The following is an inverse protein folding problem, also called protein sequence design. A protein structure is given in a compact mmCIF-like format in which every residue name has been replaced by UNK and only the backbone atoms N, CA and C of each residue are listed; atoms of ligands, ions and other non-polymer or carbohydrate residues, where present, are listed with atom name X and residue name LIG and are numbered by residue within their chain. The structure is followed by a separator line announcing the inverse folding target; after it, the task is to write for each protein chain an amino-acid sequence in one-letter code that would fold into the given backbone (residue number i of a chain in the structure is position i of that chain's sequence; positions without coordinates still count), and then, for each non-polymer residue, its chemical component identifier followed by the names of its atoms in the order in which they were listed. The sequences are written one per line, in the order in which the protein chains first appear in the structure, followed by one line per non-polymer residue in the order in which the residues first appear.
data_IF_956796642126
#
_entry.id   IF_956796642126
#
_cell.length_a   1.000
_cell.length_b   1.000
_cell.length_c   1.000
_cell.angle_alpha   90.00
_cell.angle_beta   90.00
_cell.angle_gamma   90.00
#
_symmetry.space_group_name_H-M   'P 1'
#
loop_
_entity.id
_entity.type
_entity.pdbx_description
1 polymer ?
#
# COMPACT_ATOMS: atom_id res chain seq x y z
N UNK A 1 -31.70 -21.42 9.17
CA UNK A 1 -31.36 -20.08 8.18
C UNK A 1 -30.41 -20.41 7.54
N UNK A 2 -31.16 -19.96 5.72
CA UNK A 2 -31.01 -19.99 4.74
C UNK A 2 -29.67 -18.90 4.68
N UNK A 3 -28.53 -19.78 3.48
CA UNK A 3 -27.41 -19.21 3.46
C UNK A 3 -27.48 -18.10 2.52
N UNK A 4 -27.54 -17.29 2.70
CA UNK A 4 -27.31 -15.68 1.71
C UNK A 4 -26.39 -16.22 0.60
N UNK A 5 -25.94 -16.85 -0.41
CA UNK A 5 -25.22 -17.08 -1.20
C UNK A 5 -25.00 -15.63 -1.91
N UNK A 6 -23.53 -15.14 -1.63
CA UNK A 6 -22.84 -13.74 -2.03
C UNK A 6 -22.90 -14.22 -3.77
N UNK A 7 -23.36 -12.98 -4.39
CA UNK A 7 -23.70 -12.75 -5.96
C UNK A 7 -22.15 -13.47 -6.49
N UNK A 8 -22.38 -14.05 -6.88
CA UNK A 8 -21.17 -14.92 -7.82
C UNK A 8 -20.78 -14.55 -9.26
N UNK A 9 -21.35 -13.27 -9.56
CA UNK A 9 -21.66 -12.57 -11.19
C UNK A 9 -20.47 -11.46 -11.09
N UNK A 10 -20.00 -10.78 -9.81
CA UNK A 10 -19.02 -10.10 -10.28
C UNK A 10 -17.24 -10.52 -10.50
N UNK A 11 -16.86 -12.21 -9.14
CA UNK A 11 -15.96 -12.97 -9.57
C UNK A 11 -16.13 -13.39 -11.19
N UNK A 12 -17.29 -13.82 -11.48
CA UNK A 12 -17.00 -14.87 -13.22
C UNK A 12 -16.79 -13.58 -14.34
N UNK A 13 -17.49 -12.59 -14.15
CA UNK A 13 -17.33 -11.27 -15.08
C UNK A 13 -15.49 -11.23 -15.09
N UNK A 14 -15.05 -10.83 -13.58
CA UNK A 14 -13.39 -10.74 -13.49
C UNK A 14 -12.84 -11.45 -14.04
N UNK A 15 -12.63 -13.26 -13.68
CA UNK A 15 -12.40 -14.45 -14.25
C UNK A 15 -12.25 -14.19 -15.84
N UNK A 16 -13.93 -13.94 -16.73
CA UNK A 16 -13.94 -13.90 -18.07
C UNK A 16 -13.00 -12.50 -18.55
N UNK A 17 -12.71 -11.74 -18.00
CA UNK A 17 -11.90 -10.54 -18.56
C UNK A 17 -10.51 -11.24 -18.27
N UNK A 18 -10.25 -11.46 -17.40
CA UNK A 18 -9.07 -12.13 -17.33
C UNK A 18 -8.37 -12.99 -18.20
N UNK A 19 -9.24 -13.84 -18.26
CA UNK A 19 -9.17 -15.13 -19.27
C UNK A 19 -9.34 -15.12 -20.75
N UNK A 20 -10.13 -13.77 -21.38
CA UNK A 20 -9.89 -13.36 -22.35
C UNK A 20 -8.56 -12.68 -22.59
N UNK A 21 -8.41 -11.53 -21.88
CA UNK A 21 -7.41 -10.77 -22.24
C UNK A 21 -5.80 -11.79 -22.16
N UNK A 22 -5.73 -12.76 -20.94
CA UNK A 22 -4.60 -13.81 -21.14
C UNK A 22 -4.74 -14.79 -23.00
N UNK A 23 -6.43 -15.25 -22.78
CA UNK A 23 -5.83 -15.91 -24.59
C UNK A 23 -5.35 -14.64 -25.67
N UNK A 24 -5.70 -13.48 -25.97
CA UNK A 24 -5.78 -12.59 -26.40
C UNK A 24 -3.71 -12.46 -26.65
N UNK A 25 -3.36 -12.14 -24.81
CA UNK A 25 -2.03 -12.25 -25.18
C UNK A 25 -1.07 -13.05 -25.70
N UNK A 26 -1.35 -14.45 -25.50
CA UNK A 26 -0.97 -15.58 -25.93
C UNK A 26 -1.26 -15.65 -27.25
N UNK A 27 -2.19 -15.26 -28.01
CA UNK A 27 -1.93 -15.08 -29.53
C UNK A 27 -1.41 -14.13 -29.95
N UNK A 28 -1.27 -12.93 -28.93
CA UNK A 28 -0.14 -11.80 -30.05
C UNK A 28 0.93 -11.95 -29.78
N UNK A 29 1.44 -13.12 -28.79
CA UNK A 29 2.37 -13.12 -28.07
C UNK A 29 4.08 -12.83 -29.19
N UNK A 30 3.66 -13.36 -30.32
CA UNK A 30 4.44 -13.05 -31.30
C UNK A 30 5.63 -11.82 -31.71
N UNK A 31 4.54 -10.72 -31.70
CA UNK A 31 4.83 -9.67 -31.90
C UNK A 31 4.65 -8.48 -30.48
N UNK A 32 4.57 -9.19 -29.54
CA UNK A 32 4.67 -8.54 -27.91
C UNK A 32 6.05 -8.36 -27.45
N UNK A 33 6.17 -9.81 -27.20
CA UNK A 33 7.26 -9.91 -26.63
C UNK A 33 6.71 -10.88 -24.56
N UNK A 34 6.12 -9.67 -24.50
CA UNK A 34 5.74 -9.37 -23.05
C UNK A 34 4.43 -10.38 -22.76
N UNK A 35 4.44 -10.51 -21.32
CA UNK A 35 3.24 -10.89 -20.55
C UNK A 35 2.19 -9.80 -19.76
N UNK A 36 1.92 -9.18 -20.84
CA UNK A 36 0.66 -7.85 -20.72
C UNK A 36 -0.64 -8.15 -19.29
N UNK A 37 -1.04 -9.45 -20.29
CA UNK A 37 -2.38 -9.86 -19.11
C UNK A 37 -1.96 -10.05 -17.79
N UNK A 38 -0.47 -10.11 -16.81
CA UNK A 38 -0.16 -9.84 -15.56
C UNK A 38 -0.63 -9.12 -14.89
N UNK A 39 -0.19 -8.11 -15.98
CA UNK A 39 -0.82 -6.37 -14.80
C UNK A 39 -1.84 -6.28 -15.00
N UNK A 40 -3.12 -6.55 -15.97
CA UNK A 40 -4.40 -6.97 -15.59
C UNK A 40 -4.95 -7.39 -14.41
N UNK A 41 -4.51 -8.79 -14.89
CA UNK A 41 -4.34 -9.61 -13.58
C UNK A 41 -4.37 -9.38 -12.31
N UNK A 42 -3.16 -8.29 -11.96
CA UNK A 42 -2.70 -8.00 -10.78
C UNK A 42 -3.52 -6.40 -10.23
N UNK A 43 -3.67 -5.93 -11.16
CA UNK A 43 -5.13 -5.17 -11.38
C UNK A 43 -6.33 -5.20 -10.57
N UNK A 44 -6.84 -6.18 -10.77
CA UNK A 44 -7.86 -6.92 -10.34
C UNK A 44 -7.93 -7.84 -9.16
N UNK A 45 -6.58 -7.98 -9.11
CA UNK A 45 -6.24 -8.51 -7.76
C UNK A 45 -6.43 -7.66 -6.71
N UNK A 46 -5.67 -6.62 -7.15
CA UNK A 46 -5.67 -5.38 -5.98
C UNK A 46 -6.57 -4.88 -5.78
N UNK A 47 -7.86 -4.59 -6.91
CA UNK A 47 -9.50 -4.34 -6.52
C UNK A 47 -10.07 -4.91 -5.76
N UNK A 48 -10.26 -6.25 -6.21
CA UNK A 48 -10.71 -7.36 -5.43
C UNK A 48 -10.09 -7.49 -3.76
N UNK A 49 -9.05 -7.40 -3.61
CA UNK A 49 -8.70 -6.95 -2.23
C UNK A 49 -9.03 -5.72 -0.93
N UNK A 50 -8.96 -4.69 -2.30
CA UNK A 50 -9.54 -3.29 -1.78
C UNK A 50 -10.77 -2.98 -1.67
N UNK A 51 -11.86 -3.93 -2.18
CA UNK A 51 -13.27 -3.65 -2.05
C UNK A 51 -13.53 -4.58 -1.11
N UNK A 52 -12.73 -5.87 -0.68
CA UNK A 52 -13.44 -7.16 0.17
C UNK A 52 -12.56 -6.61 1.52
N UNK A 53 -11.74 -6.32 1.94
CA UNK A 53 -10.53 -6.06 2.44
C UNK A 53 -10.47 -5.01 3.23
N UNK A 54 -10.30 -3.87 2.58
CA UNK A 54 -10.74 -2.74 2.80
C UNK A 54 -11.98 -1.78 3.07
N UNK A 55 -12.82 -1.98 1.94
CA UNK A 55 -14.12 -1.35 2.39
C UNK A 55 -15.16 -2.34 3.30
N UNK A 56 -15.34 -3.07 3.52
CA UNK A 56 -15.94 -4.36 3.86
C UNK A 56 -15.88 -4.84 5.53
N UNK A 57 -14.14 -4.72 5.74
CA UNK A 57 -13.67 -5.30 6.88
C UNK A 57 -13.60 -4.21 8.24
N UNK A 58 -14.11 -5.41 9.10
CA UNK A 58 -14.06 -4.38 10.48
C UNK A 58 -12.41 -4.12 11.14
N UNK A 59 -11.85 -4.82 10.21
CA UNK A 59 -10.19 -4.47 10.55
C UNK A 59 -9.60 -2.77 11.27
N UNK A 60 -8.05 -2.88 11.97
CA UNK A 60 -7.86 -1.99 12.14
C UNK A 60 -7.75 -0.79 11.27
N UNK A 61 -7.72 0.31 10.88
CA UNK A 61 -7.45 1.17 9.72
C UNK A 61 -6.23 1.62 9.15
N UNK A 62 -5.10 1.61 10.68
CA UNK A 62 -3.84 1.20 10.14
C UNK A 62 -3.45 0.02 9.35
N UNK A 63 -3.57 -1.06 9.69
CA UNK A 63 -3.47 -2.75 9.21
C UNK A 63 -4.23 -2.80 7.50
N UNK A 64 -5.35 -1.85 7.56
CA UNK A 64 -5.97 -1.80 6.12
C UNK A 64 -4.69 -0.62 5.19
N UNK A 65 -4.42 -0.09 5.86
CA UNK A 65 -3.14 1.00 4.63
C UNK A 65 -2.01 -0.31 4.63
N UNK A 66 -1.53 -0.70 5.47
CA UNK A 66 -0.12 -1.19 5.65
C UNK A 66 -0.61 -2.52 4.01
N UNK A 67 -1.62 -2.83 4.23
CA UNK A 67 -1.97 -3.77 3.71
C UNK A 67 -2.09 -3.57 1.86
N UNK A 68 -2.87 -2.25 2.12
CA UNK A 68 -3.09 -1.32 0.35
C UNK A 68 -1.72 -0.80 0.02
N UNK A 69 -0.55 -0.30 1.00
CA UNK A 69 0.80 -0.35 0.49
C UNK A 69 1.68 -1.57 0.06
N UNK A 70 1.18 -2.64 0.60
CA UNK A 70 1.86 -4.05 0.01
C UNK A 70 1.60 -4.05 -1.48
N UNK A 71 0.06 -4.53 -1.19
CA UNK A 71 -0.04 -4.51 -2.45
C UNK A 71 0.45 -3.76 -3.67
N UNK A 72 -0.10 -2.57 -3.75
CA UNK A 72 0.13 -1.54 -4.69
C UNK A 72 2.06 -1.68 -5.01
N UNK A 73 2.87 -1.63 -3.95
CA UNK A 73 4.27 -1.99 -4.41
C UNK A 73 4.43 -2.87 -4.82
N UNK A 74 3.93 -4.86 -4.37
CA UNK A 74 3.60 -5.54 -5.47
C UNK A 74 3.31 -5.62 -6.97
N UNK A 75 2.58 -4.90 -7.23
CA UNK A 75 1.96 -4.72 -8.21
C UNK A 75 2.77 -3.78 -9.22
N UNK A 76 3.40 -2.75 -8.64
CA UNK A 76 4.50 -2.08 -9.10
C UNK A 76 5.37 -2.94 -9.51
N UNK A 77 6.23 -3.87 -8.55
CA UNK A 77 7.11 -4.92 -8.90
C UNK A 77 6.66 -5.48 -10.70
N UNK A 78 5.21 -5.99 -10.11
CA UNK A 78 4.91 -6.91 -11.63
C UNK A 78 4.59 -6.28 -12.80
N UNK A 79 4.64 -4.82 -12.40
CA UNK A 79 4.35 -3.69 -14.34
C UNK A 79 6.11 -3.81 -14.56
N UNK A 80 7.34 -3.56 -13.11
CA UNK A 80 8.37 -3.61 -13.69
C UNK A 80 8.97 -4.23 -14.50
N UNK A 81 8.35 -6.05 -13.93
CA UNK A 81 9.00 -7.30 -15.05
C UNK A 81 8.31 -7.17 -15.93
N UNK A 82 7.56 -6.88 -16.18
CA UNK A 82 6.64 -7.51 -17.15
C UNK A 82 7.23 -6.12 -18.68
N UNK A 83 7.77 -4.86 -18.26
CA UNK A 83 8.64 -3.62 -18.82
C UNK A 83 9.68 -4.00 -19.49
N UNK A 84 9.87 -5.00 -19.43
CA UNK A 84 11.03 -5.81 -19.19
C UNK A 84 12.80 -5.28 -18.88
N UNK A 85 12.44 -4.85 -17.28
CA UNK A 85 13.43 -4.41 -16.79
C UNK A 85 13.93 -3.15 -16.81
N UNK A 86 13.15 -2.19 -17.16
CA UNK A 86 12.91 -0.98 -16.50
C UNK A 86 13.25 -0.54 -15.22
N UNK A 87 13.56 -0.24 -14.38
CA UNK A 87 13.71 -0.26 -12.83
C UNK A 87 12.95 1.05 -12.43
N UNK A 88 12.28 1.47 -13.53
CA UNK A 88 11.58 2.46 -12.94
C UNK A 88 10.71 2.55 -11.61
N UNK A 89 10.08 1.26 -11.58
CA UNK A 89 9.61 1.06 -10.17
C UNK A 89 10.44 1.54 -8.95
N UNK A 90 11.43 1.16 -8.81
CA UNK A 90 12.35 0.85 -7.55
C UNK A 90 12.68 2.68 -7.59
N UNK A 91 12.91 3.08 -8.56
CA UNK A 91 13.57 4.15 -9.09
C UNK A 91 12.94 5.33 -8.38
N UNK A 92 11.88 5.08 -9.06
CA UNK A 92 10.30 6.53 -8.93
C UNK A 92 8.95 5.77 -8.02
N UNK A 93 8.47 5.20 -9.04
CA UNK A 93 7.11 4.57 -8.08
C UNK A 93 7.08 4.35 -6.59
N UNK A 94 7.57 3.43 -6.27
CA UNK A 94 7.57 3.05 -5.19
C UNK A 94 8.15 3.91 -4.29
N UNK A 95 9.19 4.89 -4.09
CA UNK A 95 9.52 5.97 -3.25
C UNK A 95 8.68 7.03 -3.46
N UNK A 96 7.98 7.48 -4.37
CA UNK A 96 6.78 7.93 -4.56
C UNK A 96 4.96 7.14 -3.35
N UNK A 97 4.89 6.41 -4.09
CA UNK A 97 3.68 5.40 -3.53
C UNK A 97 3.98 5.73 -1.96
N UNK A 98 5.23 5.50 -1.02
CA UNK A 98 5.71 5.66 0.07
C UNK A 98 5.29 6.90 0.76
N UNK A 99 5.88 7.58 -0.40
CA UNK A 99 5.30 9.33 0.18
C UNK A 99 4.18 9.74 0.73
N UNK A 100 3.11 8.66 -0.54
CA UNK A 100 1.89 8.44 -0.58
C UNK A 100 1.35 8.34 0.52
N UNK A 101 1.73 7.19 0.76
CA UNK A 101 1.16 6.39 1.98
C UNK A 101 1.68 7.18 3.12
N UNK A 102 2.79 7.34 3.23
CA UNK A 102 3.22 8.46 4.83
C UNK A 102 2.18 9.92 4.94
N UNK A 103 1.88 10.26 3.81
CA UNK A 103 0.74 11.47 3.71
C UNK A 103 -0.56 11.21 4.32
N UNK A 104 -0.74 10.02 3.59
CA UNK A 104 -2.31 9.48 4.26
C UNK A 104 -2.42 9.06 5.54
N UNK A 105 -1.66 8.36 6.01
CA UNK A 105 -1.50 8.24 7.12
C UNK A 105 -1.38 9.09 8.48
N UNK A 106 -0.62 10.02 8.12
CA UNK A 106 -0.39 11.68 8.45
C UNK A 106 -2.09 12.42 8.51
N UNK A 107 -2.35 12.50 7.40
CA UNK A 107 -3.28 12.81 6.41
C UNK A 107 -5.10 12.25 8.24
N UNK A 108 -4.95 10.86 8.01
CA UNK A 108 -5.76 10.31 9.11
C UNK A 108 -5.80 10.37 10.26
N UNK A 109 -4.35 10.27 11.12
CA UNK A 109 -4.06 10.86 12.39
C UNK A 109 -4.21 12.23 12.35
N UNK A 110 -4.22 13.49 11.89
CA UNK A 110 -4.68 14.56 12.11
C UNK A 110 -5.91 14.63 12.36
N UNK A 111 -6.96 14.04 11.04
CA UNK A 111 -8.48 14.30 10.73
C UNK A 111 -9.17 12.95 11.55
N UNK A 112 -8.83 12.44 12.06
CA UNK A 112 -9.66 11.62 12.91
C UNK A 112 -8.89 11.38 14.17
N UNK A 113 -9.91 10.58 14.84
CA UNK A 113 -9.81 10.74 16.65
C UNK A 113 -9.18 8.81 16.60
N UNK A 114 -8.37 8.88 16.52
CA UNK A 114 -7.84 7.22 16.46
C UNK A 114 -7.71 6.73 18.37
N UNK A 115 -7.55 5.85 18.26
CA UNK A 115 -7.57 4.85 19.24
C UNK A 115 -5.61 5.02 19.75
N UNK A 116 -5.29 4.76 20.79
CA UNK A 116 -3.72 4.49 21.31
C UNK A 116 -3.25 3.34 20.68
N UNK A 117 -4.06 2.36 20.10
CA UNK A 117 -3.50 1.31 19.45
C UNK A 117 -3.87 1.72 18.33
N UNK A 118 -4.64 2.02 17.81
CA UNK A 118 -4.30 2.22 16.16
C UNK A 118 -3.63 3.57 15.41
N UNK A 119 -3.48 4.71 16.53
CA UNK A 119 -2.29 5.77 16.64
C UNK A 119 -0.99 5.06 16.59
N UNK A 120 -0.52 4.07 17.23
CA UNK A 120 0.57 3.28 16.62
C UNK A 120 0.81 2.88 16.03
N UNK A 121 0.01 1.80 15.48
CA UNK A 121 -0.13 1.19 14.27
C UNK A 121 0.27 2.08 12.82
N UNK A 122 -0.14 3.40 13.09
CA UNK A 122 0.39 4.26 11.63
C UNK A 122 1.61 5.04 11.88
N UNK A 123 2.03 5.04 13.17
CA UNK A 123 3.69 5.48 13.11
C UNK A 123 4.32 4.20 12.76
N UNK A 124 4.12 2.89 13.24
CA UNK A 124 4.56 1.80 12.85
C UNK A 124 4.57 1.88 11.33
N UNK A 125 3.59 1.98 10.60
CA UNK A 125 3.35 2.00 8.90
C UNK A 125 4.42 3.09 8.38
N UNK A 126 4.41 4.32 8.73
CA UNK A 126 5.27 5.29 8.70
C UNK A 126 6.46 4.77 8.79
N UNK A 127 6.93 4.12 9.47
CA UNK A 127 8.41 4.05 9.90
C UNK A 127 8.79 2.90 8.95
N UNK A 128 7.70 1.59 8.54
CA UNK A 128 8.22 0.68 7.65
C UNK A 128 8.43 0.74 6.39
N UNK A 129 7.21 1.83 5.91
CA UNK A 129 6.76 1.90 4.65
C UNK A 129 8.05 2.97 4.09
N UNK A 130 8.37 4.69 4.79
CA UNK A 130 9.19 5.23 4.73
C UNK A 130 10.83 4.85 4.56
N UNK A 131 11.14 3.72 5.41
CA UNK A 131 12.45 3.81 4.96
C UNK A 131 13.19 2.42 4.12
N UNK A 132 11.56 2.03 3.39
CA UNK A 132 11.59 1.03 2.57
C UNK A 132 12.24 1.22 1.43
N UNK A 133 12.20 2.28 0.50
CA UNK A 133 12.96 2.88 -0.93
C UNK A 133 14.39 2.92 -0.19
N UNK A 134 14.78 3.32 0.86
CA UNK A 134 16.24 3.40 1.24
C UNK A 134 16.88 1.72 1.56
N UNK A 135 16.20 0.92 1.56
CA UNK A 135 16.40 -0.46 1.57
C UNK A 135 16.59 -1.02 -0.11
N UNK A 136 15.79 -0.71 -0.96
CA UNK A 136 16.38 -0.64 -2.11
C UNK A 136 17.46 -0.51 -2.73
N UNK A 137 18.08 1.03 -2.10
CA UNK A 137 19.74 1.65 -2.27
C UNK A 137 20.40 0.56 -1.91
N UNK A 138 20.59 0.14 -0.42
CA UNK A 138 20.94 -1.17 0.40
C UNK A 138 21.28 -1.96 -1.15
N UNK A 139 20.55 -2.27 -1.58
CA UNK A 139 20.67 -3.72 -2.31
C UNK A 139 21.22 -3.62 -3.63
N UNK A 140 21.60 -2.40 -4.34
CA UNK A 140 22.35 -2.12 -5.06
C UNK A 140 20.92 -2.15 -6.82
N UNK A 141 19.44 -1.76 -6.09
CA UNK A 141 18.57 -1.76 -7.58
C UNK A 141 18.41 -0.52 -7.68
N UNK A 142 19.15 0.42 -7.16
CA UNK A 142 18.52 1.79 -7.42
C UNK A 142 19.38 2.65 -8.20
N UNK A 143 19.24 3.36 -9.94
CA UNK A 143 20.21 3.95 -10.20
C UNK A 143 20.29 5.77 -9.52
N UNK A 144 19.15 5.82 -9.65
CA UNK A 144 18.87 7.51 -8.63
C UNK A 144 17.90 7.26 -7.35
N UNK A 145 18.88 7.99 -6.35
CA UNK A 145 18.84 7.52 -5.36
C UNK A 145 18.22 8.85 -4.55
N UNK A 146 17.94 9.98 -5.04
CA UNK A 146 17.13 11.25 -4.67
C UNK A 146 15.71 10.92 -4.18
N UNK A 147 15.06 9.84 -5.34
CA UNK A 147 13.61 9.81 -4.51
C UNK A 147 13.41 8.83 -3.37
N UNK A 148 14.45 8.39 -3.23
CA UNK A 148 14.53 7.22 -1.91
C UNK A 148 14.94 7.82 -0.79
N UNK A 149 15.94 8.72 -0.83
CA UNK A 149 15.89 9.76 -0.01
C UNK A 149 15.34 10.85 0.86
N UNK A 150 14.23 11.30 -0.22
CA UNK A 150 13.12 12.25 -0.23
C UNK A 150 12.22 11.75 0.59
N UNK A 151 12.07 10.26 0.22
CA UNK A 151 10.78 9.38 0.82
C UNK A 151 10.92 9.18 2.25
N UNK A 152 12.43 8.51 2.89
CA UNK A 152 13.19 8.68 3.89
C UNK A 152 13.00 9.66 4.56
N UNK A 153 13.28 10.66 4.71
CA UNK A 153 13.28 12.22 5.23
C UNK A 153 12.11 12.78 5.57
N UNK A 154 11.09 12.45 4.70
CA UNK A 154 10.07 12.71 4.96
C UNK A 154 8.98 12.19 5.24
N UNK A 155 9.67 10.43 5.49
CA UNK A 155 8.82 9.77 6.56
C UNK A 155 9.71 9.89 8.27
N UNK A 156 10.39 10.06 8.35
CA UNK A 156 11.69 10.46 9.27
C UNK A 156 10.97 11.94 9.87
N UNK A 157 10.94 12.73 9.40
CA UNK A 157 10.21 14.22 9.71
C UNK A 157 8.87 14.26 10.23
N UNK A 158 7.93 13.40 9.20
CA UNK A 158 6.52 12.69 9.70
C UNK A 158 6.62 12.18 11.23
N UNK A 159 7.62 11.48 11.15
CA UNK A 159 7.36 10.27 12.55
C UNK A 159 7.72 11.20 13.92
N UNK A 160 8.87 12.01 13.66
CA UNK A 160 8.93 12.36 14.16
C UNK A 160 8.12 13.86 15.23
N UNK A 161 7.13 14.71 14.16
CA UNK A 161 5.85 15.49 14.05
C UNK A 161 5.16 14.55 15.06
N UNK A 162 4.73 13.50 14.80
CA UNK A 162 4.03 11.94 15.22
C UNK A 162 4.15 12.03 16.86
N UNK A 163 5.25 11.79 16.76
CA UNK A 163 6.05 11.51 18.52
C UNK A 163 5.48 12.89 19.21
N UNK A 164 6.02 14.10 18.91
CA UNK A 164 5.87 15.25 19.55
C UNK A 164 4.87 15.25 19.81
N UNK A 165 2.93 15.27 18.98
CA UNK A 165 1.79 14.87 18.91
C UNK A 165 1.35 14.03 20.23
N UNK A 166 2.01 12.69 20.15
CA UNK A 166 1.36 11.65 21.02
C UNK A 166 1.83 11.59 22.47
N UNK A 167 2.86 12.66 22.76
CA UNK A 167 3.35 13.27 24.02
C UNK A 167 2.17 14.14 24.92
N UNK A 168 1.98 15.00 23.92
CA UNK A 168 0.67 16.34 24.18
C UNK A 168 -0.55 15.04 24.55
N UNK A 169 -1.14 14.53 23.70
CA UNK A 169 -2.61 13.45 24.10
C UNK A 169 -1.99 12.73 25.68
N UNK A 170 -1.05 11.72 25.45
CA UNK A 170 -1.02 10.91 26.31
C UNK A 170 -0.94 11.62 27.68
N UNK A 171 -0.25 12.64 27.98
CA UNK A 171 -0.26 13.91 29.00
C UNK A 171 -2.05 13.91 29.94
N UNK A 172 -3.16 14.14 29.18
CA UNK A 172 -4.49 14.49 28.74
C UNK A 172 -5.58 13.39 29.24
N UNK A 173 -4.68 12.23 29.26
CA UNK A 173 -5.29 11.00 29.08
C UNK A 173 -5.07 10.24 30.40
N UNK A 174 -3.73 10.24 31.04
CA UNK A 174 -3.51 9.79 32.20
C UNK A 174 -3.89 10.61 33.73
N UNK A 175 -4.51 12.06 33.52
CA UNK A 175 -5.36 12.38 34.51
C UNK A 175 -6.60 12.11 34.55
N UNK A 176 -7.29 11.33 33.69
CA UNK A 176 -8.50 11.44 33.77
C UNK A 176 -8.61 10.02 34.26
N UNK A 177 -7.70 9.34 34.14
CA UNK A 177 -8.07 7.33 34.61
C UNK A 177 -7.32 7.63 36.12
N UNK A 178 -6.45 8.36 36.94
CA UNK A 178 -6.26 8.47 38.33
C UNK A 178 -6.87 9.38 39.10
N UNK A 179 -7.90 10.22 38.73
CA UNK A 179 -9.51 10.70 39.21
C UNK A 179 -10.77 9.67 39.29
N UNK A 180 -10.32 8.73 40.26
CA UNK A 180 -11.11 7.28 41.02
C UNK A 180 -11.07 8.09 42.61
#
# INVERSE_FOLDING_TARGET
MPEKKRPCWPTLVTLLAVGVCAWINLMTRGSSGGYWCLDIAAIFAYLWVLVLHTVKSKTRGSLKLMLQACLIIAMLCVFDWNAGRGLWSVNFAIPFACIGLVFLATYIVMTRKLSWSEYIGYMVAVVLFGQMPVMGILLGFTHFVWPSFAAAGYAVFTFLVMLLFANGRYKGERTRRFRF
#
